data_IF_234792784109
#
_entry.id   IF_234792784109
#
_cell.length_a   1.000
_cell.length_b   1.000
_cell.length_c   1.000
_cell.angle_alpha   90.00
_cell.angle_beta   90.00
_cell.angle_gamma   90.00
#
_symmetry.space_group_name_H-M   'P 1'
#
loop_
_entity.id
_entity.type
_entity.pdbx_description
1 polymer ?
#
# COMPACT_ATOMS: atom_id res chain seq x y z
N UNK A 1 12.24 -13.67 10.58
CA UNK A 1 11.63 -12.04 10.88
C UNK A 1 12.48 -12.07 12.32
N UNK A 2 13.47 -11.24 12.33
CA UNK A 2 13.84 -10.24 13.28
C UNK A 2 12.52 -9.29 14.09
N UNK A 3 13.21 -9.65 15.27
CA UNK A 3 12.51 -9.17 16.32
C UNK A 3 11.32 -7.80 16.06
N UNK A 4 10.43 -7.83 15.49
CA UNK A 4 9.57 -6.86 14.97
C UNK A 4 9.57 -5.52 16.68
N UNK A 5 9.61 -5.73 17.99
CA UNK A 5 9.77 -5.03 18.87
C UNK A 5 11.04 -4.03 18.99
N UNK A 6 11.78 -4.64 18.27
CA UNK A 6 13.46 -3.28 18.05
C UNK A 6 13.07 -2.40 16.57
N UNK A 7 11.92 -2.82 15.38
CA UNK A 7 11.51 -1.83 14.63
C UNK A 7 10.50 -0.50 15.03
N UNK A 8 9.71 -1.62 15.44
CA UNK A 8 8.78 -0.96 16.78
C UNK A 8 9.36 0.47 17.41
N UNK A 9 10.23 0.30 18.12
CA UNK A 9 11.30 1.28 19.22
C UNK A 9 11.85 2.54 17.93
N UNK A 10 11.91 2.42 16.86
CA UNK A 10 12.49 3.47 16.00
C UNK A 10 11.46 4.09 15.14
N UNK A 11 10.45 3.22 15.24
CA UNK A 11 9.06 3.97 14.53
C UNK A 11 8.31 4.98 15.55
N UNK A 12 8.55 4.47 16.96
CA UNK A 12 7.27 5.28 18.04
C UNK A 12 8.65 6.68 18.19
N UNK A 13 9.95 6.70 17.73
CA UNK A 13 10.78 7.77 18.12
C UNK A 13 10.45 9.17 16.90
N UNK A 14 9.83 8.72 16.09
CA UNK A 14 9.52 9.67 14.77
C UNK A 14 8.31 9.89 14.61
N UNK A 15 7.15 9.16 15.19
CA UNK A 15 6.13 9.58 15.16
C UNK A 15 5.51 10.89 15.95
N UNK A 16 5.99 11.73 15.95
CA UNK A 16 6.50 13.30 15.94
C UNK A 16 5.76 14.33 15.21
N UNK A 17 5.89 13.69 13.41
CA UNK A 17 5.42 14.13 12.39
C UNK A 17 4.20 13.52 12.00
N UNK A 18 3.31 12.52 12.40
CA UNK A 18 2.25 12.03 11.93
C UNK A 18 0.84 12.38 12.16
N UNK A 19 0.97 13.48 13.56
CA UNK A 19 -0.23 13.97 14.23
C UNK A 19 -0.93 12.58 14.42
N UNK A 20 -0.77 11.26 14.78
CA UNK A 20 -1.36 10.06 15.92
C UNK A 20 0.41 10.40 16.82
N UNK A 21 -0.75 10.11 17.65
CA UNK A 21 -0.24 9.50 19.01
C UNK A 21 0.47 8.92 19.08
N UNK A 22 1.72 8.19 19.85
CA UNK A 22 2.11 6.97 19.71
C UNK A 22 1.75 5.56 20.12
N UNK A 23 0.75 5.53 20.64
CA UNK A 23 -0.21 4.70 21.19
C UNK A 23 -1.17 4.41 20.46
N UNK A 24 -1.72 5.27 19.52
CA UNK A 24 -2.36 5.24 18.18
C UNK A 24 -1.85 4.39 17.29
N UNK A 25 -0.58 4.81 16.85
CA UNK A 25 0.30 4.32 15.96
C UNK A 25 0.41 2.72 16.00
N UNK A 26 0.83 2.39 17.05
CA UNK A 26 1.31 1.26 18.02
C UNK A 26 -0.13 0.21 17.66
N UNK A 27 -1.51 0.64 18.51
CA UNK A 27 -2.13 -0.22 18.40
C UNK A 27 -2.85 -0.81 16.93
N UNK A 28 -2.43 0.69 15.90
CA UNK A 28 -3.49 0.15 14.88
C UNK A 28 -2.01 -0.23 13.65
N UNK A 29 -0.94 -0.30 13.98
CA UNK A 29 -0.22 -1.66 13.70
C UNK A 29 -0.28 -2.82 14.12
N UNK A 30 -0.58 -2.96 15.55
CA UNK A 30 -0.76 -4.33 16.23
C UNK A 30 -2.30 -5.18 15.42
N UNK A 31 -3.18 -4.41 14.70
CA UNK A 31 -4.66 -4.64 14.00
C UNK A 31 -4.33 -4.72 12.63
N UNK A 32 -3.42 -4.31 12.11
CA UNK A 32 -3.14 -4.33 10.56
C UNK A 32 -1.97 -5.53 10.29
N UNK A 33 -1.33 -5.84 11.11
CA UNK A 33 -0.29 -6.66 11.41
C UNK A 33 0.72 -5.91 9.99
N UNK A 34 0.63 -4.56 10.48
CA UNK A 34 2.16 -3.99 9.40
C UNK A 34 3.37 -3.68 9.80
N UNK A 35 4.33 -3.67 8.88
CA UNK A 35 5.56 -3.73 9.02
C UNK A 35 5.89 -1.77 8.82
N UNK A 36 6.32 -1.46 8.68
CA UNK A 36 6.00 0.14 8.08
C UNK A 36 7.66 0.73 8.34
N UNK A 37 8.09 1.38 7.04
CA UNK A 37 9.23 2.00 6.54
C UNK A 37 10.52 1.07 6.86
N UNK A 38 10.24 -0.61 5.98
CA UNK A 38 11.55 -1.45 6.96
C UNK A 38 12.51 -1.58 5.26
N UNK A 39 13.75 -1.02 5.37
CA UNK A 39 14.89 -1.00 4.57
C UNK A 39 14.84 -2.07 3.62
N UNK A 40 14.72 -2.64 2.86
CA UNK A 40 14.39 -3.90 2.09
C UNK A 40 15.15 -3.82 0.56
N UNK A 41 16.83 -4.32 0.29
CA UNK A 41 17.79 -4.38 -0.68
C UNK A 41 16.68 -5.39 -2.29
N UNK A 42 16.51 -4.37 -2.59
CA UNK A 42 15.95 -5.03 -4.05
C UNK A 42 16.75 -4.48 -5.96
N UNK A 43 17.04 -5.76 -5.96
CA UNK A 43 17.73 -5.42 -7.29
C UNK A 43 18.90 -4.59 -7.67
N UNK A 44 19.64 -5.15 -6.51
CA UNK A 44 20.86 -3.89 -6.14
C UNK A 44 20.49 -2.38 -5.37
N UNK A 45 19.64 -1.83 -5.55
CA UNK A 45 19.15 -1.08 -4.35
C UNK A 45 18.27 -0.87 -3.43
N UNK A 46 18.62 -0.25 -2.82
CA UNK A 46 17.81 0.11 -1.28
C UNK A 46 16.20 1.10 -1.65
N UNK A 47 15.28 0.19 -0.76
CA UNK A 47 14.00 0.56 -1.02
C UNK A 47 13.25 0.44 0.78
N UNK A 48 12.85 1.73 0.64
CA UNK A 48 11.56 1.75 2.08
C UNK A 48 10.54 1.16 1.40
N UNK A 49 10.07 0.01 2.72
CA UNK A 49 8.71 -0.46 2.00
C UNK A 49 7.90 -0.30 3.53
N UNK A 50 6.93 -0.05 2.95
CA UNK A 50 5.67 -0.38 3.98
C UNK A 50 5.03 -1.67 3.99
N UNK A 51 4.77 -3.31 4.38
CA UNK A 51 4.05 -4.20 4.47
C UNK A 51 3.16 -4.35 5.53
N UNK A 52 1.43 -4.56 4.56
CA UNK A 52 0.09 -4.72 5.20
C UNK A 52 -0.23 -5.56 4.43
N UNK A 53 -1.02 -6.49 5.50
CA UNK A 53 -1.93 -7.76 4.84
C UNK A 53 -3.67 -7.19 4.97
N UNK A 54 -3.93 -7.72 4.08
CA UNK A 54 -5.14 -7.81 3.60
C UNK A 54 -6.38 -9.14 3.54
N UNK A 55 -5.66 -9.96 4.64
CA UNK A 55 -5.75 -11.17 3.90
C UNK A 55 -4.73 -11.84 3.11
N UNK A 56 -3.94 -11.09 1.85
CA UNK A 56 -3.06 -10.86 1.16
C UNK A 56 -2.02 -9.86 1.36
N UNK A 57 -0.73 -10.89 0.89
CA UNK A 57 0.39 -9.32 1.40
C UNK A 57 0.49 -8.17 0.06
N UNK A 58 0.72 -7.17 0.76
CA UNK A 58 1.13 -6.23 0.31
C UNK A 58 2.37 -5.20 0.58
N UNK A 59 2.98 -4.73 -0.07
CA UNK A 59 4.49 -4.46 -0.53
C UNK A 59 4.53 -3.00 -0.58
N UNK A 60 4.19 -1.58 0.28
CA UNK A 60 4.02 -0.48 -0.12
C UNK A 60 5.28 0.27 -0.40
N UNK A 61 6.00 0.95 -1.39
CA UNK A 61 6.90 1.57 -2.41
C UNK A 61 6.44 3.03 -2.83
N UNK A 62 6.90 4.33 -1.64
CA UNK A 62 6.82 5.45 -2.24
C UNK A 62 7.64 6.10 -2.96
N UNK A 63 7.51 6.33 -4.43
CA UNK A 63 8.01 7.36 -4.95
C UNK A 63 8.02 8.55 -4.97
N UNK A 64 9.25 9.42 -5.27
CA UNK A 64 9.49 10.79 -4.89
C UNK A 64 8.48 11.72 -6.28
N UNK A 65 8.43 12.75 -5.58
CA UNK A 65 7.32 13.61 -6.25
C UNK A 65 7.61 13.74 -7.85
N UNK A 66 8.75 14.10 -7.63
CA UNK A 66 9.53 14.69 -9.53
C UNK A 66 9.46 12.91 -10.38
N UNK A 67 9.22 12.01 -9.62
CA UNK A 67 9.08 10.88 -10.89
C UNK A 67 7.70 10.45 -11.41
N UNK A 68 7.67 10.49 -12.78
CA UNK A 68 6.39 10.75 -13.55
C UNK A 68 5.79 9.04 -13.53
N UNK A 69 4.58 8.85 -12.67
CA UNK A 69 4.64 7.57 -12.14
C UNK A 69 3.95 6.92 -13.30
N UNK A 70 3.25 7.76 -14.08
CA UNK A 70 2.69 6.90 -15.87
C UNK A 70 3.83 6.45 -16.56
N UNK A 71 5.36 7.02 -16.47
CA UNK A 71 6.42 6.26 -17.15
C UNK A 71 7.20 5.65 -15.94
N UNK A 72 7.05 5.43 -15.05
CA UNK A 72 8.04 4.77 -13.85
C UNK A 72 7.79 3.28 -14.78
N UNK A 73 9.22 2.44 -14.70
CA UNK A 73 9.08 1.36 -15.20
C UNK A 73 9.22 -0.16 -14.30
N UNK A 74 7.79 -0.30 -14.15
CA UNK A 74 7.31 -1.22 -13.20
C UNK A 74 7.59 -2.56 -13.49
N UNK A 75 7.82 -2.93 -14.94
CA UNK A 75 8.32 -4.15 -15.27
C UNK A 75 9.34 -4.48 -14.81
N UNK A 76 10.33 -3.37 -15.10
CA UNK A 76 11.68 -4.08 -14.73
C UNK A 76 11.58 -4.08 -13.24
N UNK A 77 10.91 -3.28 -12.15
CA UNK A 77 11.05 -3.64 -11.25
C UNK A 77 10.16 -4.73 -10.10
N UNK A 78 9.30 -4.81 -10.66
CA UNK A 78 8.07 -4.98 -10.32
C UNK A 78 8.70 -6.78 -10.10
N UNK A 79 9.36 -7.69 -10.62
CA UNK A 79 9.30 -8.88 -10.94
C UNK A 79 10.39 -9.19 -9.56
N UNK A 80 11.02 -8.38 -9.24
CA UNK A 80 12.29 -8.62 -8.24
C UNK A 80 11.59 -7.94 -6.53
N UNK A 81 10.47 -7.18 -6.81
CA UNK A 81 9.69 -7.08 -5.59
C UNK A 81 8.82 -8.26 -5.06
N UNK A 82 8.25 -8.93 -6.48
CA UNK A 82 7.40 -9.82 -5.77
C UNK A 82 7.97 -10.76 -5.55
N UNK A 83 9.40 -11.09 -5.82
CA UNK A 83 10.24 -12.53 -5.44
C UNK A 83 11.19 -12.65 -4.39
N UNK A 84 11.23 -11.27 -3.90
CA UNK A 84 11.87 -10.57 -2.48
C UNK A 84 11.77 -11.72 -1.55
N UNK A 85 12.94 -12.45 -1.21
CA UNK A 85 13.27 -12.80 0.13
C UNK A 85 11.98 -12.81 1.46
N UNK A 86 12.26 -11.22 1.41
CA UNK A 86 11.38 -11.03 2.79
C UNK A 86 9.89 -11.22 2.82
N UNK A 87 9.50 -12.08 1.44
CA UNK A 87 8.14 -12.10 1.46
C UNK A 87 7.95 -13.53 0.99
N UNK A 88 7.97 -14.37 1.99
CA UNK A 88 8.61 -15.94 1.60
C UNK A 88 7.10 -16.85 0.45
N UNK A 89 5.95 -15.88 0.43
CA UNK A 89 4.51 -16.18 -0.22
C UNK A 89 4.87 -15.45 -1.53
N UNK A 90 5.82 -14.77 -1.75
CA UNK A 90 6.09 -13.14 -2.86
C UNK A 90 4.78 -12.36 -2.26
N UNK A 91 4.80 -11.12 -2.79
CA UNK A 91 3.62 -9.59 -2.30
C UNK A 91 3.59 -9.28 -3.69
N UNK A 92 1.74 -8.42 -3.07
CA UNK A 92 1.90 -7.07 -4.35
C UNK A 92 2.48 -6.16 -4.43
N UNK A 93 3.09 -5.47 -4.64
CA UNK A 93 4.08 -4.01 -4.51
C UNK A 93 3.25 -3.07 -5.49
N UNK A 94 2.57 -2.35 -4.17
CA UNK A 94 1.85 -0.34 -4.53
C UNK A 94 3.00 0.21 -4.65
N UNK A 95 3.05 0.79 -6.25
CA UNK A 95 4.06 1.71 -6.13
C UNK A 95 3.48 3.34 -6.00
N UNK A 96 3.42 4.06 -4.81
CA UNK A 96 2.55 5.24 -4.50
C UNK A 96 3.35 6.14 -4.45
N UNK A 97 2.98 7.56 -5.01
CA UNK A 97 2.92 9.11 -5.05
C UNK A 97 2.30 9.61 -4.52
N UNK A 98 2.39 10.22 -3.39
CA UNK A 98 1.46 11.02 -2.31
C UNK A 98 1.53 12.61 -3.00
N UNK A 99 0.42 12.37 -3.84
CA UNK A 99 0.34 14.24 -4.14
C UNK A 99 0.43 15.06 -3.04
N UNK A 100 -1.13 14.95 -2.04
CA UNK A 100 -1.58 15.60 -0.83
C UNK A 100 -2.31 14.38 -0.03
N UNK A 101 -2.74 15.30 1.00
CA UNK A 101 -3.01 14.18 2.12
C UNK A 101 -4.79 13.76 1.71
N UNK A 102 -4.77 13.89 0.83
CA UNK A 102 -6.32 13.20 0.17
C UNK A 102 -6.34 12.96 -1.50
N UNK A 103 -5.27 12.67 -1.62
CA UNK A 103 -5.16 12.61 -3.13
C UNK A 103 -3.54 11.28 -3.39
N UNK A 104 -3.57 10.25 -3.59
CA UNK A 104 -2.85 9.19 -3.90
C UNK A 104 -2.47 8.90 -5.22
N UNK A 105 -1.73 8.30 -6.25
CA UNK A 105 -1.36 8.43 -7.62
C UNK A 105 -1.05 6.59 -6.78
N UNK A 106 -1.49 5.09 -7.54
CA UNK A 106 -0.84 4.10 -7.61
C UNK A 106 -0.81 3.41 -8.74
N UNK A 107 0.11 2.37 -9.12
CA UNK A 107 0.59 1.60 -9.70
C UNK A 107 0.79 0.36 -9.22
N UNK A 108 0.53 -0.25 -9.17
CA UNK A 108 0.81 -1.99 -8.49
C UNK A 108 0.91 -3.30 -9.46
N UNK A 109 1.98 -3.84 -9.25
CA UNK A 109 2.46 -5.32 -9.44
C UNK A 109 1.91 -6.37 -8.98
N UNK A 110 1.50 -7.04 -9.09
CA UNK A 110 0.51 -7.83 -8.81
C UNK A 110 1.02 -9.49 -8.58
N UNK A 111 1.36 -9.97 -7.65
CA UNK A 111 2.22 -11.64 -7.65
C UNK A 111 1.40 -12.23 -8.45
N UNK A 112 2.13 -13.12 -9.95
CA UNK A 112 1.73 -14.31 -10.72
C UNK A 112 0.85 -13.49 -11.81
N UNK A 113 0.74 -12.43 -11.93
CA UNK A 113 -0.03 -11.62 -12.99
C UNK A 113 0.43 -10.85 -13.54
N UNK A 114 1.76 -9.83 -13.03
CA UNK A 114 2.11 -8.53 -13.58
C UNK A 114 1.28 -7.12 -12.89
N UNK A 115 2.03 -6.23 -13.96
CA UNK A 115 1.14 -5.54 -13.72
C UNK A 115 -0.54 -4.99 -13.85
N UNK A 116 -0.85 -4.41 -13.20
CA UNK A 116 -2.72 -4.41 -13.26
C UNK A 116 -3.22 -3.08 -13.62
N UNK A 117 -4.55 -2.95 -14.13
CA UNK A 117 -5.23 -1.39 -14.15
C UNK A 117 -5.62 -1.19 -12.66
N UNK A 118 -6.13 -2.42 -11.64
CA UNK A 118 -6.58 -2.06 -10.51
C UNK A 118 -6.23 -3.32 -9.30
N UNK A 119 -6.23 -2.93 -8.23
CA UNK A 119 -6.32 -3.98 -7.20
C UNK A 119 -6.67 -3.15 -5.91
N UNK A 120 -8.24 -3.85 -5.56
CA UNK A 120 -8.41 -3.33 -4.32
C UNK A 120 -8.34 -3.35 -2.99
N UNK A 121 -7.74 -4.62 -2.90
CA UNK A 121 -6.94 -4.73 -1.95
C UNK A 121 -5.24 -4.13 -1.41
N UNK A 122 -4.95 -3.93 -2.29
CA UNK A 122 -4.01 -3.08 -2.75
C UNK A 122 -4.11 -1.53 -2.34
N UNK A 123 -5.01 -1.07 -2.89
CA UNK A 123 -5.34 0.01 -2.52
C UNK A 123 -6.15 0.38 -1.21
N UNK A 124 -6.60 -0.38 -0.52
CA UNK A 124 -6.81 -0.75 0.91
C UNK A 124 -5.96 -0.45 1.22
N UNK A 125 -4.62 -1.30 1.10
CA UNK A 125 -3.30 -1.37 2.14
C UNK A 125 -2.28 0.28 1.49
N UNK A 126 -2.79 0.29 0.54
CA UNK A 126 -1.60 1.18 0.59
C UNK A 126 -2.29 2.94 1.12
N UNK A 127 -3.94 3.15 1.74
CA UNK A 127 -4.20 3.93 2.33
C UNK A 127 -3.71 3.81 3.34
N UNK A 128 -3.99 2.64 4.14
CA UNK A 128 -3.69 2.24 5.50
C UNK A 128 -2.06 2.32 5.78
N UNK A 129 -1.06 1.56 5.04
CA UNK A 129 0.35 2.44 4.76
C UNK A 129 0.56 3.79 4.89
N UNK A 130 -0.33 4.69 4.19
CA UNK A 130 0.54 6.03 3.89
C UNK A 130 -0.09 6.92 5.13
N UNK A 131 -1.28 6.53 6.18
CA UNK A 131 -2.02 6.97 7.28
C UNK A 131 -0.72 6.49 8.11
N UNK A 132 -0.49 5.51 8.31
CA UNK A 132 0.80 4.79 9.71
C UNK A 132 1.83 5.90 9.35
N UNK A 133 2.28 6.02 7.71
CA UNK A 133 3.82 7.12 7.11
C UNK A 133 3.58 8.67 7.97
N UNK A 134 2.19 8.84 8.55
CA UNK A 134 1.36 10.04 8.59
C UNK A 134 1.59 10.59 7.34
N UNK A 135 1.41 10.34 5.95
CA UNK A 135 1.55 11.05 4.53
C UNK A 135 0.21 11.53 4.34
N UNK A 136 -1.04 10.63 4.94
CA UNK A 136 -2.40 11.31 4.64
C UNK A 136 -3.04 11.34 5.55
N UNK A 137 -4.51 11.44 5.24
CA UNK A 137 -5.44 11.59 6.59
C UNK A 137 -6.00 10.32 6.35
N UNK A 138 -7.10 9.65 6.72
CA UNK A 138 -7.66 8.28 7.27
C UNK A 138 -8.54 7.88 5.75
N UNK A 139 -8.49 9.07 5.43
CA UNK A 139 -9.49 8.90 4.34
C UNK A 139 -9.00 9.66 2.92
N UNK A 140 -8.56 8.54 1.86
CA UNK A 140 -8.00 9.18 0.21
C UNK A 140 -8.60 8.79 -0.85
N UNK A 141 -8.86 9.73 -2.00
CA UNK A 141 -8.77 9.07 -3.44
C UNK A 141 -7.64 8.85 -3.73
N UNK A 142 -7.72 7.28 -4.01
CA UNK A 142 -6.24 6.42 -4.88
C UNK A 142 -6.86 6.67 -6.83
N UNK A 143 -5.82 7.05 -7.34
CA UNK A 143 -6.06 7.02 -9.32
C UNK A 143 -4.87 5.58 -9.10
N UNK A 144 -5.56 4.77 -9.61
CA UNK A 144 -5.30 3.76 -10.94
C UNK A 144 -5.32 4.01 -12.02
N UNK A 145 -4.71 3.23 -12.88
CA UNK A 145 -5.06 3.13 -14.17
C UNK A 145 -5.97 2.88 -14.44
N UNK A 146 -6.69 2.28 -13.78
CA UNK A 146 -8.41 1.58 -14.42
C UNK A 146 -9.39 2.51 -13.90
N UNK A 147 -9.06 3.26 -12.80
CA UNK A 147 -9.95 4.16 -12.79
C UNK A 147 -9.55 4.87 -10.94
N UNK A 148 -10.43 5.84 -10.51
CA UNK A 148 -10.46 5.92 -9.11
C UNK A 148 -11.30 5.67 -7.94
N UNK A 149 -10.67 5.07 -7.23
CA UNK A 149 -11.29 4.19 -5.38
C UNK A 149 -11.12 5.46 -4.79
N UNK A 150 -12.51 5.86 -3.95
CA UNK A 150 -12.27 6.72 -2.99
C UNK A 150 -11.87 5.22 -1.45
N UNK A 151 -11.19 5.64 -0.50
CA UNK A 151 -10.62 4.85 0.48
C UNK A 151 -10.63 5.49 1.80
N UNK A 152 -11.48 4.79 2.79
CA UNK A 152 -11.81 5.58 3.89
C UNK A 152 -11.29 4.21 5.20
N UNK A 153 -10.50 4.80 6.33
CA UNK A 153 -10.12 3.85 7.50
C UNK A 153 -10.84 4.02 8.41
N UNK A 154 -11.72 3.54 9.31
CA UNK A 154 -12.38 3.66 10.61
C UNK A 154 -11.24 3.00 11.46
N UNK A 155 -10.37 3.53 12.00
CA UNK A 155 -9.41 3.34 13.16
C UNK A 155 -9.99 2.65 14.43
N UNK A 156 -11.33 3.30 14.51
CA UNK A 156 -11.92 2.60 16.09
C UNK A 156 -12.81 0.96 15.20
N UNK A 157 -12.90 0.97 14.51
CA UNK A 157 -13.67 -0.37 14.27
C UNK A 157 -12.54 -0.96 13.47
N UNK A 158 -11.59 -1.07 13.06
CA UNK A 158 -10.54 -1.40 12.39
C UNK A 158 -10.93 -1.99 10.86
N UNK A 159 -11.71 -1.55 10.49
CA UNK A 159 -12.50 -1.64 9.23
C UNK A 159 -12.41 -0.87 8.19
N UNK A 160 -11.97 -1.17 6.91
CA UNK A 160 -11.33 -0.26 5.74
C UNK A 160 -12.39 -0.47 4.62
N UNK A 161 -12.93 0.77 4.13
CA UNK A 161 -14.09 1.26 3.34
C UNK A 161 -13.42 1.10 1.76
N UNK A 162 -13.93 0.59 0.90
CA UNK A 162 -13.83 0.91 -0.96
C UNK A 162 -14.63 1.23 -1.51
N UNK A 163 -14.55 2.60 -1.91
CA UNK A 163 -15.84 2.68 -2.61
C UNK A 163 -15.22 3.35 -4.73
N UNK A 164 -15.83 3.04 -5.28
CA UNK A 164 -15.78 2.93 -6.96
C UNK A 164 -16.51 2.87 -7.63
N UNK A 165 -16.49 3.14 -8.68
CA UNK A 165 -17.84 2.89 -10.11
C UNK A 165 -18.04 1.68 -9.88
N UNK A 166 -19.55 1.37 -10.83
CA UNK A 166 -19.75 -0.23 -10.93
C UNK A 166 -20.63 0.17 -12.18
N UNK A 167 -20.26 0.05 -13.19
CA UNK A 167 -20.24 0.59 -14.87
C UNK A 167 -20.80 -0.51 -15.31
N UNK A 168 -21.87 -1.42 -15.83
CA UNK A 168 -22.38 -2.29 -16.62
C UNK A 168 -21.69 -2.62 -17.42
N UNK A 169 -21.26 -3.20 -17.76
CA UNK A 169 -20.42 -3.33 -19.52
C UNK A 169 -21.12 -4.31 -20.78
N UNK A 170 -22.21 -5.66 -20.07
CA UNK A 170 -23.06 -6.07 -21.01
C UNK A 170 -24.19 -6.40 -20.06
N UNK A 171 -24.78 -7.21 -20.77
CA UNK A 171 -25.77 -7.70 -20.22
C UNK A 171 -25.49 -9.29 -21.15
N UNK A 172 -26.26 -10.69 -20.41
CA UNK A 172 -26.03 -11.50 -21.27
C UNK A 172 -27.13 -12.59 -20.78
N UNK A 173 -27.08 -13.85 -21.50
CA UNK A 173 -27.68 -14.99 -20.84
C UNK A 173 -27.08 -16.17 -20.82
N UNK A 174 -27.27 -17.40 -19.84
CA UNK A 174 -26.51 -18.71 -19.84
C UNK A 174 -27.70 -19.80 -19.88
N UNK A 175 -27.22 -20.37 -20.31
CA UNK A 175 -28.26 -21.90 -20.11
C UNK A 175 -27.46 -22.28 -19.02
N UNK A 176 -28.59 -23.32 -18.55
CA UNK A 176 -27.87 -24.47 -17.28
C UNK A 176 -27.96 -25.59 -17.53
#
# INVERSE_FOLDING_TARGET
>A
LKDYKAVYKDILSNAKDTGLSKDAVKALSEVTNAVVAEKIEVNGGIYEITGVSMGNPHGIVYLDKDIDIKKFAIEQIGPHFESQMAFPERVNTEFIQVVDRKILNMRVWERGSGETLACGTGACASLVATVLNGMCDIDATLHLLGGDLNISWDTEAGNVYMEGPATTVFTGTIEI
#
